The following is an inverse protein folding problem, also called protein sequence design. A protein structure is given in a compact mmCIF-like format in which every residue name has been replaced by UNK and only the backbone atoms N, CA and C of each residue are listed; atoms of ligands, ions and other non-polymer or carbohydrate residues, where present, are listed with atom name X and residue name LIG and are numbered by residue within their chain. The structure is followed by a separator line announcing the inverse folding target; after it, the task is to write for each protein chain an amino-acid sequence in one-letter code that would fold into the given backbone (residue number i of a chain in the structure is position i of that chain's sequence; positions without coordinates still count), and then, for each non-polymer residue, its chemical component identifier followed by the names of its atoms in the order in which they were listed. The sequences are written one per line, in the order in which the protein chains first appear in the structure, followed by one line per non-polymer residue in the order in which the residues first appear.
data_IF_093875889248
#
_entry.id   IF_093875889248
#
_cell.length_a   1.000
_cell.length_b   1.000
_cell.length_c   1.000
_cell.angle_alpha   90.00
_cell.angle_beta   90.00
_cell.angle_gamma   90.00
#
_symmetry.space_group_name_H-M   'P 1'
#
loop_
_entity.id
_entity.type
_entity.pdbx_description
1 polymer ?
#
# COMPACT_ATOMS: atom_id res chain seq x y z
N UNK A 1 21.25 10.65 5.94
CA UNK A 1 21.72 9.86 6.20
C UNK A 1 20.99 8.51 5.64
N UNK A 2 22.14 7.71 4.61
CA UNK A 2 21.35 6.98 3.84
C UNK A 2 20.95 5.49 4.48
N UNK A 3 19.65 5.13 4.95
CA UNK A 3 19.06 4.00 6.04
C UNK A 3 18.39 3.03 4.95
N UNK A 4 18.98 1.84 4.96
CA UNK A 4 18.76 0.83 3.78
C UNK A 4 19.42 0.17 3.67
N UNK A 5 20.12 -0.91 4.32
CA UNK A 5 21.56 -1.97 4.40
C UNK A 5 21.67 -1.93 2.64
N UNK A 6 22.76 -0.73 2.61
CA UNK A 6 23.17 -1.38 0.87
C UNK A 6 23.53 -2.83 0.23
N UNK A 7 22.99 -3.29 -0.82
CA UNK A 7 23.34 -4.39 -1.39
C UNK A 7 24.41 -5.05 -0.80
N UNK A 8 25.28 -4.34 -1.10
CA UNK A 8 26.66 -4.64 -0.47
C UNK A 8 27.03 -4.96 0.98
N UNK A 9 26.22 -4.43 1.73
CA UNK A 9 26.49 -4.56 3.07
C UNK A 9 25.52 -6.32 3.74
N UNK A 10 25.03 -6.61 2.46
CA UNK A 10 24.26 -7.85 3.02
C UNK A 10 25.15 -8.89 3.70
N UNK A 11 24.73 -9.61 4.71
CA UNK A 11 25.72 -10.68 5.47
C UNK A 11 25.78 -11.48 4.27
N UNK A 12 27.17 -12.68 4.35
CA UNK A 12 27.88 -12.99 3.55
C UNK A 12 27.27 -14.19 3.35
N UNK A 13 26.60 -14.73 4.79
CA UNK A 13 25.46 -16.14 4.77
C UNK A 13 24.69 -15.82 3.13
N UNK A 14 24.34 -14.92 3.04
CA UNK A 14 23.14 -14.92 1.75
C UNK A 14 23.37 -15.16 0.51
N UNK A 15 24.73 -14.83 0.09
CA UNK A 15 25.36 -15.04 -0.82
C UNK A 15 26.84 -13.67 -1.12
N UNK A 16 26.59 -13.32 -2.47
CA UNK A 16 27.45 -12.17 -3.05
C UNK A 16 26.15 -11.58 -3.54
N UNK A 17 26.96 -10.05 -3.10
CA UNK A 17 25.78 -9.06 -2.81
C UNK A 17 25.60 -8.34 -3.99
N UNK A 18 26.31 -8.65 -5.45
CA UNK A 18 26.17 -8.16 -6.57
C UNK A 18 25.00 -8.95 -7.47
N UNK A 19 25.54 -10.66 -6.88
CA UNK A 19 25.22 -11.40 -7.86
C UNK A 19 23.12 -11.71 -7.17
N UNK A 20 23.01 -11.27 -5.46
CA UNK A 20 21.41 -11.29 -5.53
C UNK A 20 20.90 -10.03 -5.89
N UNK A 21 21.59 -8.52 -6.38
CA UNK A 21 21.17 -7.40 -6.16
C UNK A 21 21.21 -7.68 -8.22
N UNK A 22 21.85 -8.67 -9.02
CA UNK A 22 21.36 -9.01 -10.45
C UNK A 22 20.18 -9.69 -10.07
N UNK A 23 20.24 -10.73 -9.36
CA UNK A 23 18.98 -11.35 -9.37
C UNK A 23 17.61 -10.73 -9.55
N UNK A 24 17.54 -9.94 -8.57
CA UNK A 24 17.06 -8.72 -6.97
C UNK A 24 16.25 -7.88 -8.75
N UNK A 25 16.96 -7.71 -9.57
CA UNK A 25 17.32 -6.82 -10.58
C UNK A 25 16.96 -7.16 -11.90
N UNK A 26 16.45 -8.66 -12.28
CA UNK A 26 16.41 -9.80 -13.60
C UNK A 26 14.37 -9.78 -13.25
N UNK A 27 14.33 -9.93 -11.93
CA UNK A 27 12.67 -10.31 -11.73
C UNK A 27 11.97 -8.92 -12.04
N UNK A 28 12.40 -7.94 -12.19
CA UNK A 28 11.07 -6.66 -12.25
C UNK A 28 10.98 -7.12 -14.41
N UNK A 29 12.05 -7.48 -14.96
CA UNK A 29 12.02 -7.91 -16.13
C UNK A 29 11.28 -9.15 -16.70
N UNK A 30 11.06 -9.56 -15.94
CA UNK A 30 10.37 -11.24 -15.79
C UNK A 30 8.67 -11.03 -15.62
N UNK A 31 8.62 -9.70 -14.82
CA UNK A 31 7.25 -9.91 -13.99
C UNK A 31 6.78 -10.61 -12.48
N UNK A 32 8.37 -11.12 -12.44
CA UNK A 32 8.01 -12.68 -11.39
C UNK A 32 7.34 -12.35 -10.28
N UNK A 33 7.71 -11.72 -9.36
CA UNK A 33 7.14 -10.90 -8.23
C UNK A 33 5.49 -10.78 -8.54
N UNK A 34 5.44 -9.95 -9.28
CA UNK A 34 4.29 -9.28 -9.86
C UNK A 34 2.76 -10.69 -10.34
N UNK A 35 3.99 -11.66 -10.91
CA UNK A 35 3.04 -12.96 -11.22
C UNK A 35 2.87 -14.00 -10.34
N UNK A 36 3.70 -14.00 -9.37
CA UNK A 36 3.58 -14.43 -7.70
C UNK A 36 1.84 -14.15 -7.26
N UNK A 37 2.32 -12.50 -7.01
CA UNK A 37 1.34 -11.89 -6.08
C UNK A 37 -0.32 -12.05 -6.45
N UNK A 38 -0.33 -11.39 -7.96
CA UNK A 38 -1.28 -11.92 -8.91
C UNK A 38 -1.96 -13.10 -8.78
N UNK A 39 -0.91 -14.31 -8.47
CA UNK A 39 -1.40 -15.90 -8.17
C UNK A 39 -2.12 -16.23 -7.03
N UNK A 40 -1.72 -15.69 -6.21
CA UNK A 40 -1.62 -15.32 -4.73
C UNK A 40 -3.24 -14.48 -4.68
N UNK A 41 -2.79 -13.36 -5.27
CA UNK A 41 -3.80 -12.47 -5.37
C UNK A 41 -5.70 -13.39 -5.75
N UNK A 42 -5.75 -14.88 -6.13
CA UNK A 42 -6.60 -14.86 -6.99
C UNK A 42 -7.38 -15.74 -5.71
N UNK A 43 -6.43 -16.12 -5.18
CA UNK A 43 -7.35 -16.93 -3.85
C UNK A 43 -8.43 -15.75 -2.69
N UNK A 44 -7.81 -14.60 -2.91
CA UNK A 44 -7.97 -13.73 -1.95
C UNK A 44 -9.78 -13.81 -1.69
N UNK A 45 -10.48 -13.52 -0.85
CA UNK A 45 -11.59 -13.59 -0.54
C UNK A 45 -11.98 -12.14 -0.84
N UNK A 46 -12.71 -11.42 -2.08
CA UNK A 46 -13.14 -10.57 -2.28
C UNK A 46 -14.49 -9.98 -1.93
N UNK A 47 -14.73 -10.79 -1.08
CA UNK A 47 -15.58 -10.18 0.36
C UNK A 47 -15.37 -8.47 0.86
N UNK A 48 -14.22 -8.31 1.04
CA UNK A 48 -13.22 -7.46 1.26
C UNK A 48 -12.47 -6.02 0.21
N UNK A 49 -12.84 -7.08 -0.78
CA UNK A 49 -12.27 -5.72 -2.49
C UNK A 49 -12.48 -4.30 -1.99
N UNK A 50 -12.38 -3.74 -1.00
CA UNK A 50 -12.82 -2.39 -0.64
C UNK A 50 -11.70 -1.61 -1.41
N UNK A 51 -12.09 -1.16 -2.61
CA UNK A 51 -11.62 -0.52 -3.81
C UNK A 51 -11.83 1.22 -3.34
N UNK A 52 -11.24 1.41 -1.80
CA UNK A 52 -11.19 2.90 -1.69
C UNK A 52 -10.24 4.31 -2.22
N UNK A 53 -10.52 4.23 -3.50
CA UNK A 53 -9.82 5.27 -4.24
C UNK A 53 -9.42 6.09 -3.13
N UNK A 54 -10.34 6.67 -1.92
CA UNK A 54 -9.68 7.78 -1.21
C UNK A 54 -9.04 8.26 -0.22
N UNK A 55 -8.71 7.19 -0.01
CA UNK A 55 -7.60 6.89 1.21
C UNK A 55 -6.06 7.99 0.78
N UNK A 56 -6.08 8.21 -0.13
CA UNK A 56 -5.03 9.48 -0.11
C UNK A 56 -5.66 10.53 0.79
N UNK A 57 -4.97 10.83 2.20
CA UNK A 57 -5.10 11.68 3.02
C UNK A 57 -4.26 12.74 1.64
N UNK A 58 -5.36 13.42 1.60
CA UNK A 58 -4.88 14.81 0.46
C UNK A 58 -3.63 15.65 1.91
N UNK A 59 -3.16 16.45 1.56
CA UNK A 59 -2.24 17.21 2.02
C UNK A 59 -2.74 18.05 2.78
N UNK A 60 -2.99 18.42 4.05
CA UNK A 60 -3.56 19.39 5.20
C UNK A 60 -4.28 20.40 4.60
N UNK A 61 -3.59 21.08 3.42
CA UNK A 61 -4.04 21.92 2.80
C UNK A 61 -5.28 22.19 2.00
N UNK A 62 -5.56 20.89 1.87
CA UNK A 62 -6.28 20.25 0.50
C UNK A 62 -7.92 20.02 1.32
N UNK A 63 -8.15 20.09 2.51
CA UNK A 63 -9.08 19.93 3.44
C UNK A 63 -10.12 20.69 3.68
N UNK A 64 -10.67 21.76 2.77
CA UNK A 64 -11.73 22.36 2.16
C UNK A 64 -12.99 21.81 1.48
N UNK A 65 -13.25 20.79 1.00
CA UNK A 65 -13.86 20.78 0.14
C UNK A 65 -14.72 19.26 0.55
N UNK A 66 -15.32 19.59 1.55
CA UNK A 66 -16.53 18.61 2.01
C UNK A 66 -17.85 18.73 1.03
N UNK A 67 -18.25 17.44 0.60
CA UNK A 67 -19.45 17.28 -0.28
C UNK A 67 -19.54 17.77 -1.46
N UNK A 68 -18.32 17.10 -2.39
CA UNK A 68 -19.14 16.48 -3.49
C UNK A 68 -18.78 15.52 -4.31
N UNK A 69 -20.12 14.81 -4.32
CA UNK A 69 -19.53 13.29 -5.25
C UNK A 69 -18.42 13.47 -6.51
N UNK A 70 -17.63 12.97 -6.49
CA UNK A 70 -16.57 13.18 -7.83
C UNK A 70 -17.13 12.14 -8.55
N UNK A 71 -18.00 12.50 -9.76
CA UNK A 71 -18.68 11.98 -10.77
C UNK A 71 -18.09 11.25 -11.66
N UNK A 72 -16.44 11.11 -11.49
CA UNK A 72 -15.23 10.35 -12.36
C UNK A 72 -15.06 9.12 -11.37
N UNK A 73 -15.49 8.72 -10.43
CA UNK A 73 -15.56 7.62 -9.31
C UNK A 73 -16.55 7.59 -8.91
N UNK A 74 -17.32 6.44 -8.35
CA UNK A 74 -18.46 5.97 -8.06
C UNK A 74 -18.59 5.95 -6.95
N UNK A 75 -17.17 5.99 -5.81
CA UNK A 75 -16.94 6.43 -4.62
C UNK A 75 -17.83 7.40 -4.30
N UNK A 76 -18.29 6.45 -2.78
CA UNK A 76 -19.13 7.27 -2.10
C UNK A 76 -18.08 7.74 -0.69
N UNK A 77 -18.12 8.78 -0.26
CA UNK A 77 -17.24 9.16 0.88
C UNK A 77 -17.87 8.86 2.62
N UNK A 78 -17.37 7.91 2.88
CA UNK A 78 -17.24 7.51 4.64
C UNK A 78 -16.30 7.84 5.38
N UNK A 79 -16.90 9.28 5.78
CA UNK A 79 -16.30 9.87 6.65
C UNK A 79 -17.18 10.17 7.31
N UNK A 80 -17.11 10.31 8.54
CA UNK A 80 -18.26 10.46 9.81
C UNK A 80 -17.62 12.41 9.90
N UNK A 81 -18.68 13.15 10.05
CA UNK A 81 -18.84 14.23 10.64
C UNK A 81 -17.57 14.47 11.99
N UNK A 82 -17.32 15.77 12.29
CA UNK A 82 -17.05 16.41 13.78
C UNK A 82 -17.68 16.25 14.51
N UNK A 83 -17.13 15.62 15.92
CA UNK A 83 -17.74 15.77 16.52
C UNK A 83 -18.83 17.13 17.38
N UNK A 84 -18.17 18.14 16.82
CA UNK A 84 -18.84 19.26 17.19
C UNK A 84 -19.66 19.99 16.32
N UNK A 85 -19.98 19.24 14.64
CA UNK A 85 -21.17 19.55 14.10
C UNK A 85 -22.16 19.17 14.12
N UNK A 86 -23.32 19.99 13.91
CA UNK A 86 -24.77 20.19 14.71
C UNK A 86 -25.46 19.42 13.37
N UNK A 87 -24.96 18.76 12.12
CA UNK A 87 -25.67 17.72 11.72
C UNK A 87 -25.17 16.46 12.02
N UNK A 88 -26.33 15.85 11.68
CA UNK A 88 -26.21 13.79 11.72
C UNK A 88 -25.44 12.96 10.79
N UNK A 89 -25.32 12.13 11.22
CA UNK A 89 -24.37 11.48 10.18
C UNK A 89 -25.32 9.87 9.34
N UNK A 90 -26.80 10.28 8.95
CA UNK A 90 -27.14 9.21 8.63
C UNK A 90 -27.53 8.74 7.64
N UNK A 91 -25.95 8.93 6.53
CA UNK A 91 -25.51 8.60 5.55
C UNK A 91 -24.40 7.78 5.77
N UNK A 92 -23.67 7.91 7.07
CA UNK A 92 -22.83 6.87 7.39
C UNK A 92 -23.29 5.58 7.39
N UNK A 93 -22.18 4.48 7.14
CA UNK A 93 -22.29 3.18 7.31
C UNK A 93 -21.64 2.51 7.92
N UNK A 94 -21.94 2.49 9.33
CA UNK A 94 -20.91 2.50 10.55
C UNK A 94 -20.20 1.36 10.07
N UNK A 95 -20.39 0.24 9.63
CA UNK A 95 -19.71 -1.27 9.30
C UNK A 95 -18.61 -0.84 8.44
N UNK A 96 -18.83 0.19 7.12
CA UNK A 96 -18.05 0.15 6.38
C UNK A 96 -17.16 1.01 7.10
N UNK A 97 -17.71 1.99 7.61
CA UNK A 97 -16.01 2.98 8.48
C UNK A 97 -15.58 2.44 9.66
N UNK A 98 -16.34 0.91 10.20
CA UNK A 98 -15.25 0.31 10.84
C UNK A 98 -14.55 -0.46 10.36
N UNK A 99 -14.27 -0.94 8.86
CA UNK A 99 -13.93 -2.07 8.74
C UNK A 99 -12.55 -1.43 7.98
N UNK A 100 -12.65 -0.02 7.32
CA UNK A 100 -11.58 1.00 7.16
C UNK A 100 -10.17 0.65 7.50
N UNK A 101 -10.37 1.11 9.02
CA UNK A 101 -9.06 0.72 9.57
C UNK A 101 -7.93 -0.52 9.30
N UNK A 102 -8.71 -1.48 8.54
CA UNK A 102 -8.44 -2.66 7.90
C UNK A 102 -7.09 -2.33 7.10
N UNK A 103 -7.68 -1.47 6.00
CA UNK A 103 -6.49 -1.01 4.57
C UNK A 103 -5.64 -0.09 5.48
N UNK A 104 -6.22 1.17 6.22
CA UNK A 104 -5.17 1.82 6.80
C UNK A 104 -3.55 1.11 7.38
N UNK A 105 -4.25 0.10 8.18
CA UNK A 105 -3.00 -1.22 9.08
C UNK A 105 -2.53 -1.69 7.66
N UNK A 106 -2.93 -1.93 6.42
CA UNK A 106 -2.24 -2.81 5.69
C UNK A 106 -1.03 -1.71 5.28
N UNK A 107 -1.86 -0.21 4.72
CA UNK A 107 -0.51 0.50 4.43
C UNK A 107 0.28 0.96 5.56
N UNK A 108 0.04 0.74 6.69
CA UNK A 108 0.88 1.67 7.70
C UNK A 108 2.15 0.09 7.96
N UNK A 109 1.63 -1.30 8.01
CA UNK A 109 2.63 -2.20 7.42
C UNK A 109 3.22 -2.11 6.76
N UNK A 110 2.62 -1.79 5.26
CA UNK A 110 3.84 -1.48 4.17
C UNK A 110 4.84 -0.05 4.70
N UNK A 111 4.39 0.56 4.78
CA UNK A 111 5.26 1.68 5.94
C UNK A 111 6.42 1.06 6.56
N UNK A 112 6.25 0.15 6.98
CA UNK A 112 7.21 -0.23 8.27
C UNK A 112 8.77 -1.02 7.52
N UNK A 113 8.62 -0.69 5.93
CA UNK A 113 9.49 -1.23 4.75
C UNK A 113 9.85 0.12 4.53
N UNK A 114 11.00 0.42 5.46
CA UNK A 114 11.36 1.90 5.13
C UNK A 114 11.39 2.40 3.64
N UNK A 115 12.25 1.24 2.89
CA UNK A 115 12.37 1.50 1.48
C UNK A 115 11.17 2.01 0.51
N UNK A 116 10.16 1.26 1.23
CA UNK A 116 8.78 1.59 0.55
C UNK A 116 8.02 2.89 0.83
N UNK A 117 8.46 3.36 1.83
CA UNK A 117 7.25 4.46 2.66
C UNK A 117 8.34 5.64 1.89
N UNK A 118 9.57 5.60 1.89
CA UNK A 118 10.43 6.70 1.48
C UNK A 118 10.42 6.77 -0.06
N UNK A 119 9.99 5.76 -0.54
CA UNK A 119 10.15 5.65 -1.99
C UNK A 119 11.59 6.11 -2.54
N UNK A 120 12.64 5.39 -2.02
CA UNK A 120 13.93 5.27 -2.35
C UNK A 120 14.36 4.49 -3.77
N UNK A 121 13.45 4.05 -4.90
CA UNK A 121 13.45 3.52 -5.56
C UNK A 121 13.56 4.09 -6.86
N UNK A 122 15.00 4.13 -7.61
CA UNK A 122 14.92 5.02 -8.82
C UNK A 122 13.97 5.15 -10.02
N UNK A 123 13.44 3.93 -10.57
CA UNK A 123 12.72 3.00 -11.74
C UNK A 123 11.42 2.90 -10.74
N UNK A 124 10.41 2.95 -11.53
CA UNK A 124 9.46 2.16 -11.20
C UNK A 124 8.72 0.47 -11.03
N UNK A 125 10.04 0.64 -11.99
CA UNK A 125 9.36 -1.26 -12.16
C UNK A 125 10.35 -1.82 -10.37
N UNK A 126 11.16 -1.00 -10.34
CA UNK A 126 11.90 -1.68 -9.04
C UNK A 126 10.70 -1.66 -7.50
N UNK A 127 10.39 -0.43 -7.77
CA UNK A 127 9.49 0.34 -6.90
C UNK A 127 8.00 -1.10 -6.56
N UNK A 128 7.72 -1.54 -7.64
CA UNK A 128 6.84 -2.14 -8.24
C UNK A 128 6.65 -3.01 -7.62
N UNK A 129 7.97 -4.44 -7.75
CA UNK A 129 8.62 -5.57 -7.27
C UNK A 129 9.08 -4.92 -5.98
N UNK A 130 9.56 -4.22 -5.29
CA UNK A 130 9.84 -4.18 -3.66
C UNK A 130 8.51 -4.08 -2.93
N UNK A 131 7.24 -3.75 -3.54
CA UNK A 131 5.92 -3.36 -3.14
C UNK A 131 4.98 -4.90 -3.00
N UNK A 132 5.37 -5.76 -4.38
CA UNK A 132 4.88 -6.95 -4.61
C UNK A 132 5.55 -7.54 -3.20
N UNK A 133 6.73 -7.83 -3.02
CA UNK A 133 7.59 -8.23 -2.41
C UNK A 133 7.27 -8.44 -1.10
N UNK A 134 6.83 -7.33 -0.49
CA UNK A 134 6.37 -6.82 0.60
C UNK A 134 5.01 -7.32 1.37
N UNK A 135 4.24 -7.01 -0.23
CA UNK A 135 2.59 -7.85 -0.25
C UNK A 135 2.98 -9.49 -0.04
N UNK A 136 3.59 -9.83 -1.03
CA UNK A 136 3.65 -11.47 -0.27
C UNK A 136 4.22 -11.78 0.91
N UNK A 137 5.28 -11.23 1.32
CA UNK A 137 5.48 -11.27 2.74
C UNK A 137 4.66 -10.92 3.70
N UNK A 138 3.79 -9.84 3.94
CA UNK A 138 2.43 -9.78 4.77
C UNK A 138 1.37 -10.84 4.54
N UNK A 139 1.09 -11.50 3.15
CA UNK A 139 0.42 -12.32 3.22
C UNK A 139 0.77 -13.67 3.62
N UNK A 140 2.29 -14.01 3.41
CA UNK A 140 2.56 -15.47 3.88
C UNK A 140 2.78 -15.58 5.68
N UNK A 141 2.78 -14.72 5.88
CA UNK A 141 2.98 -14.01 7.65
C UNK A 141 4.21 -14.41 8.02
N UNK A 142 5.25 -14.29 7.04
CA UNK A 142 6.71 -15.06 7.49
C UNK A 142 6.86 -13.79 8.12
#
# INVERSE_FOLDING_TARGET
MRIGCPWRDIPIYFGASNSIFKAFSRWPKNNKLMKLFKKLSKNVDYEWLFMDGTHIRAHQHSSGAASKIDYKTSAKAVIPKKRNTKANNDHMDWYIYKISHLVENAFARLKHFRGIATRYDKLKRHYENTVALACTYIWLKL
#
